data_IF_289671922830
#
_entry.id   IF_289671922830
#
_cell.length_a   1.000
_cell.length_b   1.000
_cell.length_c   1.000
_cell.angle_alpha   90.00
_cell.angle_beta   90.00
_cell.angle_gamma   90.00
#
_symmetry.space_group_name_H-M   'P 1'
#
loop_
_entity.id
_entity.type
_entity.pdbx_description
1 polymer ?
#
# COMPACT_ATOMS: atom_id res chain seq x y z
N UNK A 1 -13.14 -16.42 15.08
CA UNK A 1 -13.97 -15.47 15.01
C UNK A 1 -13.84 -14.77 14.94
N UNK A 2 -13.52 -13.64 15.58
CA UNK A 2 -13.13 -12.09 15.79
C UNK A 2 -12.14 -12.04 15.12
N UNK A 3 -11.18 -13.21 15.13
CA UNK A 3 -9.27 -12.28 14.53
C UNK A 3 -10.01 -12.03 13.28
N UNK A 4 -10.82 -14.02 12.76
CA UNK A 4 -10.85 -13.59 10.96
C UNK A 4 -11.73 -12.60 10.59
N UNK A 5 -12.65 -12.11 11.68
CA UNK A 5 -14.28 -10.91 10.89
C UNK A 5 -12.67 -9.62 11.15
N UNK A 6 -11.74 -9.47 11.68
CA UNK A 6 -11.32 -8.13 11.89
C UNK A 6 -10.08 -8.18 10.94
N UNK A 7 -9.44 -9.43 10.59
CA UNK A 7 -8.92 -9.83 9.18
C UNK A 7 -9.43 -9.25 7.97
N UNK A 8 -10.48 -9.66 7.08
CA UNK A 8 -11.18 -9.30 6.15
C UNK A 8 -11.65 -7.69 6.34
N UNK A 9 -12.02 -7.48 7.69
CA UNK A 9 -12.16 -6.35 7.37
C UNK A 9 -11.07 -5.25 7.55
N UNK A 10 -9.37 -5.84 7.53
CA UNK A 10 -8.33 -4.78 7.14
C UNK A 10 -8.00 -4.97 5.58
N UNK A 11 -8.45 -6.70 4.81
CA UNK A 11 -8.28 -6.37 3.83
C UNK A 11 -9.00 -5.29 2.71
N UNK A 12 -10.49 -5.58 3.46
CA UNK A 12 -11.54 -4.17 2.60
C UNK A 12 -11.17 -3.29 2.66
N UNK A 13 -10.78 -2.58 4.12
CA UNK A 13 -9.89 -1.32 3.84
C UNK A 13 -8.85 -0.78 3.26
N UNK A 14 -7.60 -1.88 3.05
CA UNK A 14 -6.50 -1.62 2.10
C UNK A 14 -6.97 -1.71 0.79
N UNK A 15 -8.09 -2.56 0.59
CA UNK A 15 -8.63 -1.87 -0.85
C UNK A 15 -9.13 -1.12 -1.07
N UNK A 16 -10.03 -0.50 -0.59
CA UNK A 16 -10.96 1.15 -0.03
C UNK A 16 -9.75 1.87 -0.21
N UNK A 17 -8.56 2.03 0.31
CA UNK A 17 -7.32 2.72 0.44
C UNK A 17 -6.63 2.80 -1.02
N UNK A 18 -6.70 1.55 -1.07
CA UNK A 18 -5.67 1.00 -3.26
C UNK A 18 -6.60 1.94 -3.87
N UNK A 19 -7.97 2.02 -3.93
CA UNK A 19 -9.15 3.17 -4.97
C UNK A 19 -8.90 4.16 -4.94
N UNK A 20 -8.55 5.00 -3.14
CA UNK A 20 -8.58 6.29 -3.25
C UNK A 20 -6.84 6.59 -3.41
N UNK A 21 -5.93 5.99 -3.61
CA UNK A 21 -4.43 6.00 -3.87
C UNK A 21 -4.41 6.13 -5.48
N UNK A 22 -5.52 4.69 -5.81
CA UNK A 22 -5.15 4.81 -7.50
C UNK A 22 -6.01 6.71 -8.08
N UNK A 23 -7.25 7.22 -7.27
CA UNK A 23 -7.95 8.28 -7.70
C UNK A 23 -7.01 9.66 -7.28
N UNK A 24 -5.90 9.54 -6.46
CA UNK A 24 -5.09 10.49 -5.81
C UNK A 24 -4.11 10.24 -7.35
N UNK A 25 -3.16 8.78 -7.89
CA UNK A 25 -2.60 8.82 -8.45
C UNK A 25 -3.06 9.83 -10.23
N UNK A 26 -4.35 9.56 -10.22
CA UNK A 26 -5.11 10.16 -11.97
C UNK A 26 -4.72 11.62 -11.53
N UNK A 27 -5.33 11.95 -10.50
CA UNK A 27 -5.60 13.75 -10.31
C UNK A 27 -3.94 14.16 -10.05
N UNK A 28 -3.07 13.58 -9.61
CA UNK A 28 -1.50 14.11 -9.56
C UNK A 28 -1.01 13.89 -10.60
N UNK A 29 -1.20 13.00 -11.66
CA UNK A 29 -0.31 12.58 -12.95
C UNK A 29 -0.81 13.63 -14.02
N UNK A 30 -1.70 14.36 -13.84
CA UNK A 30 -1.87 15.41 -15.18
C UNK A 30 -0.81 17.06 -14.41
N UNK A 31 -0.63 17.16 -13.32
CA UNK A 31 0.10 18.04 -13.33
C UNK A 31 1.64 17.78 -12.22
N UNK A 32 2.01 16.79 -12.26
CA UNK A 32 3.25 16.33 -11.73
C UNK A 32 4.64 16.42 -12.91
N UNK A 33 5.32 17.29 -12.33
CA UNK A 33 6.26 17.04 -13.76
C UNK A 33 6.83 15.64 -14.35
N UNK A 34 7.87 15.69 -14.77
CA UNK A 34 8.24 14.52 -15.85
C UNK A 34 8.79 13.44 -14.80
N UNK A 35 9.38 13.73 -13.66
CA UNK A 35 9.94 13.29 -12.99
C UNK A 35 9.97 13.80 -11.77
N UNK A 36 9.35 12.81 -10.80
CA UNK A 36 9.05 12.66 -9.12
C UNK A 36 10.05 12.28 -8.02
N UNK A 37 9.91 12.80 -7.26
CA UNK A 37 11.40 11.84 -5.73
C UNK A 37 10.21 10.55 -5.58
N UNK A 38 11.61 9.63 -5.68
CA UNK A 38 11.10 7.87 -5.50
C UNK A 38 11.52 7.29 -3.92
N UNK A 39 12.89 8.09 -3.84
CA UNK A 39 13.57 7.79 -2.97
C UNK A 39 14.40 8.82 -1.89
N UNK A 40 14.10 9.34 -0.52
CA UNK A 40 14.60 9.74 0.38
C UNK A 40 15.75 9.45 1.45
N UNK A 41 16.99 9.89 1.47
CA UNK A 41 18.21 9.77 2.39
C UNK A 41 17.32 10.30 3.71
N UNK A 42 18.27 9.91 4.83
CA UNK A 42 18.06 9.62 5.86
C UNK A 42 18.20 10.97 6.81
N UNK A 43 18.49 11.84 5.75
CA UNK A 43 18.65 13.81 6.21
C UNK A 43 17.46 14.33 5.55
N UNK A 44 16.42 13.24 4.94
CA UNK A 44 15.65 13.94 4.08
C UNK A 44 15.50 14.73 2.97
N UNK A 45 16.41 14.35 2.13
CA UNK A 45 16.80 14.92 0.55
C UNK A 45 16.57 13.79 -0.14
N UNK A 46 16.04 14.27 -1.56
CA UNK A 46 15.87 13.16 -2.63
C UNK A 46 17.06 13.11 -2.75
N UNK A 47 16.90 11.44 -2.81
CA UNK A 47 18.36 10.84 -3.49
C UNK A 47 18.24 10.26 -4.80
N UNK A 48 16.57 9.99 -5.23
CA UNK A 48 16.67 9.39 -6.61
C UNK A 48 15.02 9.84 -6.58
N UNK A 49 15.16 10.13 -8.29
CA UNK A 49 14.01 10.28 -8.93
C UNK A 49 13.30 9.82 -9.79
N UNK A 50 11.92 9.58 -10.02
CA UNK A 50 12.00 8.71 -11.02
C UNK A 50 10.58 9.04 -11.46
N UNK A 51 10.54 8.62 -13.08
CA UNK A 51 9.40 9.37 -14.04
C UNK A 51 8.16 9.30 -13.30
N UNK A 52 7.49 10.38 -13.66
CA UNK A 52 5.49 10.64 -12.99
C UNK A 52 4.84 9.09 -13.12
N UNK A 53 5.32 8.28 -13.89
CA UNK A 53 3.95 6.86 -14.04
C UNK A 53 4.35 6.18 -12.71
N UNK A 54 5.57 6.59 -12.32
CA UNK A 54 5.93 5.90 -10.46
C UNK A 54 4.81 6.02 -9.33
N UNK A 55 4.66 6.80 -9.80
CA UNK A 55 3.15 7.70 -9.08
C UNK A 55 2.05 6.34 -8.59
N UNK A 56 1.70 5.35 -9.78
CA UNK A 56 1.16 4.05 -9.19
C UNK A 56 1.57 3.11 -8.61
N UNK A 57 3.02 3.58 -8.60
CA UNK A 57 3.58 2.13 -8.12
C UNK A 57 3.40 1.44 -6.98
N UNK A 58 2.66 2.26 -5.68
CA UNK A 58 2.52 2.07 -4.27
C UNK A 58 1.02 2.20 -4.53
N UNK A 59 -0.23 2.26 -5.01
CA UNK A 59 -0.96 1.91 -5.77
C UNK A 59 -1.64 0.38 -5.74
N UNK A 60 -0.12 0.36 -6.63
CA UNK A 60 -0.29 -1.33 -7.38
C UNK A 60 0.52 -2.47 -6.38
N UNK A 61 1.03 -1.95 -6.02
CA UNK A 61 2.22 -2.56 -5.16
C UNK A 61 1.03 -3.06 -4.12
N UNK A 62 0.18 -2.03 -3.25
CA UNK A 62 -0.90 -2.34 -1.97
C UNK A 62 -1.52 -3.46 -2.88
N UNK A 63 -2.48 -3.08 -4.05
CA UNK A 63 -3.23 -4.01 -4.49
C UNK A 63 -3.26 -5.61 -5.16
N UNK A 64 -1.81 -5.29 -5.35
CA UNK A 64 -1.28 -6.96 -5.74
C UNK A 64 -1.31 -7.33 -3.95
N UNK A 65 -0.50 -7.09 -2.74
CA UNK A 65 -0.29 -7.31 -1.17
C UNK A 65 -2.12 -7.57 -1.18
N UNK A 66 -2.83 -6.79 -1.15
CA UNK A 66 -4.08 -6.64 -1.08
C UNK A 66 -4.91 -8.48 -1.54
N UNK A 67 -4.70 -8.40 -2.50
CA UNK A 67 -5.68 -9.71 -3.81
C UNK A 67 -4.76 -11.00 -2.53
N UNK A 68 -3.98 -11.15 -2.91
CA UNK A 68 -2.62 -12.49 -2.48
C UNK A 68 -3.08 -12.73 -0.75
N UNK A 69 -3.51 -11.44 -0.23
CA UNK A 69 -3.86 -11.41 1.68
C UNK A 69 -5.49 -12.03 1.50
N UNK A 70 -5.89 -12.36 0.35
CA UNK A 70 -7.38 -12.75 0.87
C UNK A 70 -7.59 -13.87 1.85
N UNK A 71 -7.93 -14.12 2.53
CA UNK A 71 -8.41 -15.16 3.72
C UNK A 71 -8.31 -16.52 3.17
N UNK A 72 -8.87 -17.16 2.08
CA UNK A 72 -8.91 -18.07 0.73
C UNK A 72 -7.88 -18.47 0.51
N UNK A 73 -6.93 -17.68 0.38
CA UNK A 73 -5.60 -18.13 -0.43
C UNK A 73 -4.27 -18.44 1.07
N UNK A 74 -4.29 -17.86 2.14
CA UNK A 74 -3.55 -17.94 3.00
C UNK A 74 -4.07 -19.58 4.25
N UNK A 75 -5.73 -19.83 3.90
CA UNK A 75 -6.41 -20.56 4.75
C UNK A 75 -5.85 -21.82 3.85
N UNK A 76 -5.72 -22.10 2.64
CA UNK A 76 -5.24 -22.95 1.74
C UNK A 76 -3.70 -23.74 1.85
N UNK A 77 -2.81 -22.69 2.28
CA UNK A 77 -1.46 -23.19 2.49
C UNK A 77 -1.33 -23.45 4.04
N UNK A 78 -1.85 -23.11 4.83
CA UNK A 78 -1.78 -22.68 6.99
C UNK A 78 -3.50 -22.50 7.09
N UNK A 79 -3.73 -23.79 7.93
CA UNK A 79 -5.05 -23.96 8.41
C UNK A 79 -5.58 -23.24 9.37
N UNK A 80 -6.79 -23.14 9.24
CA UNK A 80 -6.97 -21.48 9.73
C UNK A 80 -7.36 -21.47 11.55
N UNK A 81 -7.10 -22.81 12.14
CA UNK A 81 -6.73 -22.38 13.40
C UNK A 81 -5.29 -22.80 13.84
N UNK A 82 -4.24 -22.93 12.97
CA UNK A 82 -3.17 -22.76 13.03
C UNK A 82 -2.51 -21.37 13.44
N UNK A 83 -1.67 -21.97 14.92
CA UNK A 83 -1.01 -20.38 15.08
C UNK A 83 0.02 -19.76 13.96
N UNK A 84 0.41 -20.70 13.05
CA UNK A 84 1.12 -19.96 11.66
C UNK A 84 0.25 -19.78 10.68
N UNK A 85 -0.66 -19.63 10.73
CA UNK A 85 -2.24 -18.85 9.99
C UNK A 85 -2.23 -17.52 10.07
N UNK A 86 -2.58 -17.85 11.95
CA UNK A 86 -2.23 -16.29 12.61
C UNK A 86 -1.26 -15.28 12.32
N UNK A 87 -0.05 -16.27 12.35
CA UNK A 87 1.11 -14.97 12.42
C UNK A 87 1.20 -14.87 11.05
N UNK A 88 1.32 -15.76 9.79
CA UNK A 88 0.92 -15.34 8.51
C UNK A 88 0.23 -13.34 8.35
N UNK A 89 -1.15 -13.93 8.84
CA UNK A 89 -2.06 -12.87 8.85
C UNK A 89 -1.67 -11.27 9.45
N UNK A 90 -1.02 -11.62 10.63
CA UNK A 90 -0.76 -10.42 11.67
C UNK A 90 0.16 -10.05 10.61
N UNK A 91 1.28 -10.43 10.02
CA UNK A 91 2.24 -10.11 8.95
C UNK A 91 2.17 -9.47 7.81
N UNK A 92 0.90 -10.15 7.42
CA UNK A 92 -0.06 -9.50 5.86
C UNK A 92 -0.18 -8.15 6.26
N UNK A 93 -1.39 -8.21 7.53
CA UNK A 93 -1.25 -6.75 7.73
C UNK A 93 -0.53 -5.64 8.10
N UNK A 94 0.55 -5.91 9.00
CA UNK A 94 1.68 -5.18 9.17
C UNK A 94 2.18 -4.75 7.29
N UNK A 95 2.49 -5.76 6.45
CA UNK A 95 2.91 -5.36 5.26
C UNK A 95 2.11 -4.00 4.85
N UNK A 96 0.77 -4.57 4.30
CA UNK A 96 -0.32 -3.26 4.12
C UNK A 96 -0.57 -2.15 5.00
N UNK A 97 -0.51 -2.03 6.25
CA UNK A 97 -0.50 -0.84 6.73
C UNK A 97 1.18 -0.38 6.50
N UNK A 98 2.09 -0.57 6.27
CA UNK A 98 3.39 -0.02 6.05
C UNK A 98 3.25 0.54 5.05
N UNK A 99 2.73 -0.46 3.34
CA UNK A 99 2.58 0.21 2.24
C UNK A 99 1.60 1.59 2.17
N UNK A 100 0.49 1.61 2.78
CA UNK A 100 -0.31 2.56 3.18
C UNK A 100 0.36 3.95 3.81
N UNK A 101 1.01 3.28 4.94
CA UNK A 101 1.59 4.68 5.42
C UNK A 101 2.33 5.17 4.63
N UNK A 102 3.51 4.22 3.99
CA UNK A 102 4.37 5.34 2.96
C UNK A 102 3.90 5.79 1.54
N UNK A 103 2.94 5.38 0.77
CA UNK A 103 2.09 5.40 -0.17
C UNK A 103 1.49 7.17 0.44
N UNK A 104 0.82 6.97 1.30
CA UNK A 104 -0.12 8.64 1.87
C UNK A 104 1.39 9.50 2.18
N UNK A 105 2.71 9.19 2.42
CA UNK A 105 3.60 10.28 2.94
C UNK A 105 4.04 10.84 1.68
N UNK A 106 4.19 9.78 0.11
CA UNK A 106 4.71 9.87 -1.16
C UNK A 106 3.65 11.12 -1.64
N UNK A 107 2.36 10.68 -1.15
CA UNK A 107 1.10 11.31 -1.83
C UNK A 107 1.12 13.02 -1.35
N UNK A 108 1.38 12.99 0.22
CA UNK A 108 1.45 14.11 0.67
C UNK A 108 2.73 15.38 -0.07
N UNK A 109 4.08 14.47 0.05
CA UNK A 109 4.86 15.04 -0.75
C UNK A 109 4.65 15.26 -2.19
N UNK A 110 3.79 14.98 -2.81
CA UNK A 110 3.41 15.08 -3.76
C UNK A 110 2.45 16.18 -4.01
N UNK A 111 1.80 16.74 -3.17
CA UNK A 111 0.75 17.83 -3.04
C UNK A 111 1.70 18.93 -2.22
N UNK A 112 2.77 18.93 -1.82
CA UNK A 112 3.59 19.95 -1.58
C UNK A 112 4.26 20.37 -2.74
N UNK A 113 4.54 19.36 -3.74
CA UNK A 113 5.09 19.96 -5.10
C UNK A 113 3.85 20.84 -6.17
N UNK A 114 2.71 20.31 -5.64
CA UNK A 114 1.73 21.06 -6.70
C UNK A 114 1.89 22.81 -5.92
N UNK A 115 2.22 23.21 -5.22
CA UNK A 115 2.26 24.63 -4.21
C UNK A 115 3.25 25.41 -4.87
#
# INVERSE_FOLDING_TARGET
MIFERFYRWVIRISFAFTVVLYGLGIFFYSRLPAEIPIQFGVDGRVNNWGSKVTVFLFPTILLLVTLISRSKYVDVKYPGVGGENRLHKIILCGCQFLICGVGAYLFFLYSQMLE
#
